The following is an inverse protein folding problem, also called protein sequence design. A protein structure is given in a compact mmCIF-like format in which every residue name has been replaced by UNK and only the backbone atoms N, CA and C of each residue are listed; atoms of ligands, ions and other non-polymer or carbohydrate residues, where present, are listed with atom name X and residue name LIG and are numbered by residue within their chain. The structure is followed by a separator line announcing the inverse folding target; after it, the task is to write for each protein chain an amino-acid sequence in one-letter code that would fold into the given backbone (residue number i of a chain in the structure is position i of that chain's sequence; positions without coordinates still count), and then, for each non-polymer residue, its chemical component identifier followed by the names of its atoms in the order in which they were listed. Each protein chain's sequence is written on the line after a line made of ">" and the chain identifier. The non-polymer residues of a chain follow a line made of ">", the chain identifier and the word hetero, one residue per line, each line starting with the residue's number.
data_IF_670065115517
#
_entry.id   IF_670065115517
#
_cell.length_a   1.000
_cell.length_b   1.000
_cell.length_c   1.000
_cell.angle_alpha   90.00
_cell.angle_beta   90.00
_cell.angle_gamma   90.00
#
_symmetry.space_group_name_H-M   'P 1'
#
loop_
_entity.id
_entity.type
_entity.pdbx_description
1 polymer ?
#
# COMPACT_ATOMS: atom_id res chain seq x y z
N UNK A 1 8.64 19.86 -23.76
CA UNK A 1 9.81 19.97 -24.68
C UNK A 1 8.80 20.59 -25.74
N UNK A 2 7.90 19.74 -26.52
CA UNK A 2 7.29 20.35 -27.67
C UNK A 2 5.43 19.92 -27.15
N UNK A 3 4.83 20.43 -28.75
CA UNK A 3 3.26 19.94 -27.74
C UNK A 3 2.84 18.62 -28.15
N UNK A 4 4.01 17.34 -28.33
CA UNK A 4 3.40 16.17 -28.03
C UNK A 4 4.33 15.60 -26.83
N UNK A 5 5.75 16.37 -26.65
CA UNK A 5 6.58 15.67 -25.84
C UNK A 5 6.55 16.50 -24.38
N UNK A 6 6.46 15.93 -23.26
CA UNK A 6 6.89 16.64 -22.24
C UNK A 6 7.63 15.31 -21.22
N UNK A 7 8.22 16.57 -20.18
CA UNK A 7 9.49 16.21 -19.18
C UNK A 7 8.68 16.33 -17.99
N UNK A 8 8.45 15.41 -16.87
CA UNK A 8 7.82 15.22 -15.27
C UNK A 8 8.64 15.03 -14.65
N UNK A 9 9.09 15.46 -13.35
CA UNK A 9 10.07 14.90 -12.29
C UNK A 9 9.28 15.50 -10.88
N UNK A 10 8.67 14.51 -9.64
CA UNK A 10 8.87 14.91 -8.33
C UNK A 10 9.62 14.32 -7.75
N UNK A 11 9.96 15.06 -6.34
CA UNK A 11 10.77 14.09 -5.26
C UNK A 11 10.10 14.76 -3.85
N UNK A 12 9.92 13.80 -3.11
CA UNK A 12 9.01 13.49 -1.59
C UNK A 12 10.12 13.42 -0.66
N UNK A 13 10.45 14.28 0.29
CA UNK A 13 10.99 14.30 1.49
C UNK A 13 10.30 14.04 2.49
N UNK A 14 10.24 12.89 3.65
CA UNK A 14 9.39 12.09 4.57
C UNK A 14 10.41 11.58 5.59
N UNK A 15 10.29 11.75 6.77
CA UNK A 15 10.49 10.70 7.80
C UNK A 15 9.27 9.84 7.51
N UNK A 16 10.20 8.59 6.77
CA UNK A 16 9.60 7.17 7.21
C UNK A 16 9.43 6.07 8.24
N UNK A 17 10.00 5.00 8.07
CA UNK A 17 9.98 4.14 9.75
C UNK A 17 11.36 4.36 10.09
N UNK A 18 12.35 5.06 9.48
CA UNK A 18 13.52 5.27 10.51
C UNK A 18 13.44 6.91 11.40
N UNK A 19 14.31 6.79 12.20
CA UNK A 19 14.50 8.30 12.61
C UNK A 19 14.44 9.72 11.75
N UNK A 20 15.39 9.72 10.77
CA UNK A 20 15.99 10.52 9.68
C UNK A 20 14.78 10.66 8.41
N UNK A 21 15.04 12.18 7.61
CA UNK A 21 14.26 11.93 6.68
C UNK A 21 14.91 11.25 5.52
N UNK A 22 14.10 10.65 5.08
CA UNK A 22 14.42 10.13 3.59
C UNK A 22 14.00 11.20 2.09
N UNK A 23 14.60 11.60 1.58
CA UNK A 23 14.69 11.98 0.54
C UNK A 23 14.10 11.00 -1.55
N UNK A 24 13.28 10.34 -1.48
CA UNK A 24 13.17 9.89 -3.05
C UNK A 24 12.18 10.90 -4.19
N UNK A 25 13.15 10.38 -5.42
CA UNK A 25 12.89 10.39 -6.39
C UNK A 25 11.24 9.71 -6.85
N UNK A 26 10.11 10.25 -6.55
CA UNK A 26 8.93 9.33 -6.46
C UNK A 26 8.42 9.25 -7.78
N UNK A 27 8.81 10.04 -9.03
CA UNK A 27 8.51 9.84 -10.50
C UNK A 27 9.54 10.60 -11.25
N UNK A 28 9.79 10.25 -12.11
CA UNK A 28 10.83 11.21 -13.13
C UNK A 28 10.50 10.50 -14.60
N UNK A 29 9.93 11.13 -15.51
CA UNK A 29 9.37 10.46 -16.66
C UNK A 29 9.00 11.23 -17.89
N UNK A 30 9.47 11.42 -19.04
CA UNK A 30 9.03 11.54 -20.35
C UNK A 30 7.90 11.18 -20.67
N UNK A 31 6.98 11.86 -20.99
CA UNK A 31 5.28 11.77 -21.67
C UNK A 31 5.50 12.04 -23.07
N UNK A 32 5.00 11.16 -24.10
CA UNK A 32 4.57 11.10 -25.39
C UNK A 32 3.31 11.41 -25.54
N UNK A 33 2.60 12.42 -26.03
CA UNK A 33 0.99 12.29 -26.00
C UNK A 33 1.20 11.85 -27.89
N UNK A 34 0.65 10.64 -28.10
CA UNK A 34 0.41 9.84 -29.22
C UNK A 34 -0.96 10.77 -29.91
N UNK A 35 -2.20 10.72 -29.31
CA UNK A 35 -2.75 11.13 -29.84
C UNK A 35 -3.92 12.14 -28.70
N UNK A 36 -4.84 12.51 -29.14
CA UNK A 36 -6.05 13.09 -27.88
C UNK A 36 -6.32 12.21 -26.86
N UNK A 37 -6.40 10.75 -26.97
CA UNK A 37 -6.86 9.93 -26.03
C UNK A 37 -5.52 8.81 -25.74
N UNK A 38 -4.57 8.75 -26.28
CA UNK A 38 -3.52 7.87 -25.88
C UNK A 38 -2.26 8.72 -25.36
N UNK A 39 -1.86 8.53 -24.48
CA UNK A 39 -0.42 8.99 -23.62
C UNK A 39 0.59 7.65 -23.35
N UNK A 40 1.80 7.79 -23.62
CA UNK A 40 2.72 7.21 -23.14
C UNK A 40 3.69 7.60 -22.49
N UNK A 41 4.26 7.24 -21.25
CA UNK A 41 5.18 7.60 -20.27
C UNK A 41 6.17 6.57 -20.21
N UNK A 42 7.88 6.96 -20.26
CA UNK A 42 9.30 6.52 -20.49
C UNK A 42 9.36 6.70 -18.77
N UNK A 43 9.96 6.23 -18.25
CA UNK A 43 11.15 6.69 -16.85
C UNK A 43 10.32 5.95 -15.08
N UNK A 44 10.69 6.42 -14.62
CA UNK A 44 10.30 6.46 -12.79
C UNK A 44 8.58 6.72 -13.02
N UNK A 45 7.62 5.69 -12.89
CA UNK A 45 6.54 6.09 -13.32
C UNK A 45 5.61 5.38 -11.57
N UNK A 46 4.17 6.31 -11.45
CA UNK A 46 3.63 5.74 -10.26
C UNK A 46 2.91 4.25 -10.75
N UNK A 47 2.63 3.68 -9.62
CA UNK A 47 2.20 2.35 -9.37
C UNK A 47 0.64 2.63 -9.36
N UNK A 48 -0.31 2.20 -10.56
CA UNK A 48 -1.86 2.76 -10.17
C UNK A 48 -2.37 1.73 -9.65
N UNK A 49 -2.30 1.10 -8.43
CA UNK A 49 -2.50 -0.12 -7.56
C UNK A 49 -4.34 0.00 -6.22
N UNK A 50 -4.02 1.63 -6.31
CA UNK A 50 -4.89 1.94 -5.23
C UNK A 50 -5.87 3.02 -6.05
N UNK A 51 -7.27 3.82 -5.69
CA UNK A 51 -7.92 4.45 -5.24
C UNK A 51 -7.05 5.97 -5.49
N UNK A 52 -6.32 6.18 -4.78
CA UNK A 52 -5.40 7.47 -4.33
C UNK A 52 -4.15 7.56 -4.59
N UNK A 53 -3.33 6.02 -5.50
CA UNK A 53 -2.15 6.21 -5.88
C UNK A 53 -1.56 7.14 -6.22
N UNK A 54 -2.41 8.18 -6.89
CA UNK A 54 -1.62 9.31 -7.93
C UNK A 54 -1.68 10.89 -6.49
N UNK A 55 -2.09 10.51 -5.54
CA UNK A 55 -2.34 11.78 -4.73
C UNK A 55 -1.92 11.15 -3.17
N UNK A 56 -1.55 10.01 -3.06
CA UNK A 56 -1.40 9.26 -1.52
C UNK A 56 -0.77 9.86 -0.52
N UNK A 57 0.54 10.44 -0.99
CA UNK A 57 1.26 11.41 -0.25
C UNK A 57 1.50 12.76 -0.42
N UNK A 58 0.22 13.52 -1.07
CA UNK A 58 -0.44 14.90 -1.41
C UNK A 58 -1.05 15.10 -0.07
N UNK A 59 -0.81 15.65 0.78
CA UNK A 59 -1.88 15.47 2.40
C UNK A 59 -3.32 16.77 1.35
N UNK A 60 -2.96 17.32 1.05
CA UNK A 60 -4.12 18.37 0.69
C UNK A 60 -5.02 17.84 -0.07
N UNK A 61 -4.66 16.92 -1.13
CA UNK A 61 -5.30 16.26 -1.71
C UNK A 61 -6.43 15.34 -1.17
N UNK A 62 -6.28 14.66 -0.30
CA UNK A 62 -6.00 13.65 0.81
C UNK A 62 -7.83 14.37 1.92
N UNK A 63 -8.97 13.29 1.82
CA UNK A 63 -9.98 13.92 2.53
C UNK A 63 -9.50 13.70 4.33
N UNK A 64 -9.28 12.47 3.92
CA UNK A 64 -8.72 12.21 5.91
C UNK A 64 -6.86 12.42 5.81
N UNK A 65 -6.87 13.00 7.46
CA UNK A 65 -5.15 13.75 7.18
C UNK A 65 -4.16 12.52 7.15
N UNK A 66 -4.67 10.94 7.37
CA UNK A 66 -3.91 9.73 7.42
C UNK A 66 -4.73 8.93 6.82
N UNK A 67 -4.57 8.39 5.40
CA UNK A 67 -5.79 7.42 4.95
C UNK A 67 -5.41 5.98 5.95
N UNK A 68 -6.12 5.11 5.88
CA UNK A 68 -5.96 3.73 6.95
C UNK A 68 -4.90 2.83 6.39
N UNK A 69 -4.37 2.93 7.71
CA UNK A 69 -2.92 2.06 7.04
C UNK A 69 -3.52 0.58 6.35
N UNK A 70 -4.61 0.02 7.48
CA UNK A 70 -5.03 -1.39 7.07
C UNK A 70 -5.03 -1.73 5.70
N UNK A 71 -5.39 -0.77 4.65
CA UNK A 71 -5.41 -0.97 3.35
C UNK A 71 -4.10 -0.10 2.58
N UNK A 72 -3.63 0.23 3.00
CA UNK A 72 -2.77 1.37 2.30
C UNK A 72 -1.38 0.68 2.40
N UNK A 73 -0.85 0.26 3.59
CA UNK A 73 0.21 -1.11 3.91
C UNK A 73 0.26 -1.96 3.21
N UNK A 74 -0.75 -2.67 2.67
CA UNK A 74 -1.06 -3.80 1.88
C UNK A 74 0.10 -3.99 0.24
N UNK A 75 -0.23 -2.65 -0.71
CA UNK A 75 0.87 -3.04 -1.54
C UNK A 75 2.08 -1.75 -0.92
N UNK A 76 3.36 -2.01 -0.65
CA UNK A 76 4.39 -1.09 -0.51
C UNK A 76 5.15 -0.93 -1.65
N UNK A 77 4.83 -1.39 -3.21
CA UNK A 77 5.16 -0.42 -4.54
C UNK A 77 4.27 0.48 -4.65
N UNK A 78 5.13 1.87 -4.90
CA UNK A 78 4.14 3.54 -4.77
C UNK A 78 5.24 3.45 -6.56
N UNK A 79 5.80 3.13 -7.00
CA UNK A 79 6.91 3.69 -8.30
C UNK A 79 7.41 2.30 -9.11
N UNK A 80 7.32 2.20 -10.17
CA UNK A 80 8.17 1.55 -11.08
C UNK A 80 8.92 2.50 -12.09
N UNK A 81 9.95 1.85 -11.86
CA UNK A 81 11.06 2.37 -13.17
C UNK A 81 10.83 1.40 -14.45
N UNK A 82 10.52 1.92 -15.89
CA UNK A 82 10.11 1.32 -17.07
C UNK A 82 9.03 2.30 -18.01
N UNK A 83 8.07 1.63 -18.34
CA UNK A 83 6.80 2.11 -19.06
C UNK A 83 5.29 2.04 -18.57
N UNK A 84 4.89 3.19 -18.99
CA UNK A 84 3.27 3.14 -19.39
C UNK A 84 2.69 3.61 -19.83
N UNK A 85 1.37 3.03 -20.80
CA UNK A 85 0.79 4.17 -21.21
C UNK A 85 -1.03 4.10 -20.54
N UNK A 86 -1.54 4.73 -21.06
CA UNK A 86 -2.33 5.68 -20.71
C UNK A 86 -3.59 6.30 -21.55
N UNK A 87 -4.80 5.60 -21.54
CA UNK A 87 -5.92 5.74 -22.72
C UNK A 87 -7.00 6.57 -22.03
N UNK A 88 -7.49 7.49 -22.54
CA UNK A 88 -8.37 8.53 -21.74
C UNK A 88 -9.69 8.68 -22.98
N UNK A 89 -10.96 8.35 -22.71
CA UNK A 89 -11.64 8.49 -23.46
C UNK A 89 -13.67 8.72 -22.93
N UNK A 90 -14.04 9.69 -23.40
CA UNK A 90 -15.04 10.64 -22.74
C UNK A 90 -16.59 9.42 -23.68
N UNK A 91 -17.27 8.77 -22.67
CA UNK A 91 -18.45 7.43 -23.67
C UNK A 91 -19.54 8.76 -22.92
N UNK A 92 -20.38 9.69 -23.94
CA UNK A 92 -21.02 10.63 -23.08
C UNK A 92 -20.60 11.31 -22.10
N UNK A 93 -21.66 11.15 -20.85
CA UNK A 93 -21.20 11.96 -19.65
C UNK A 93 -19.94 10.58 -18.64
N UNK A 94 -19.63 9.77 -19.03
CA UNK A 94 -18.88 8.78 -18.21
C UNK A 94 -17.16 9.21 -19.02
N UNK A 95 -16.89 9.47 -18.16
CA UNK A 95 -14.99 9.52 -18.17
C UNK A 95 -13.98 8.45 -17.98
N UNK A 96 -13.77 7.53 -18.80
CA UNK A 96 -13.23 6.30 -18.74
C UNK A 96 -11.60 6.82 -19.08
N UNK A 97 -10.75 5.60 -18.04
CA UNK A 97 -9.08 5.52 -18.02
C UNK A 97 -9.08 4.47 -17.86
N UNK A 98 -7.74 4.00 -18.94
CA UNK A 98 -7.29 2.66 -18.59
C UNK A 98 -6.07 2.80 -19.09
N UNK A 99 -5.08 2.22 -17.59
CA UNK A 99 -3.81 2.94 -17.39
C UNK A 99 -3.00 0.89 -17.22
N UNK A 100 -2.07 0.77 -17.64
CA UNK A 100 -1.27 -0.67 -18.00
C UNK A 100 0.29 -0.30 -17.97
N UNK A 101 0.82 -0.18 -16.87
CA UNK A 101 2.54 -0.46 -16.84
C UNK A 101 3.11 -1.52 -16.95
N UNK A 102 4.35 -1.31 -17.05
CA UNK A 102 5.45 -2.52 -16.93
C UNK A 102 6.62 -2.05 -16.59
N UNK A 103 7.67 -2.19 -15.62
CA UNK A 103 8.99 -2.35 -15.21
C UNK A 103 9.88 -2.50 -14.02
N UNK A 104 10.55 -2.15 -13.26
CA UNK A 104 11.14 -2.84 -12.51
C UNK A 104 10.86 -2.02 -10.84
N UNK A 105 10.23 -2.27 -9.83
CA UNK A 105 10.54 -1.47 -8.65
C UNK A 105 11.61 -1.72 -8.21
N UNK A 106 12.16 -1.05 -7.18
CA UNK A 106 12.96 -0.83 -6.23
C UNK A 106 12.45 -0.03 -4.74
N UNK A 107 13.45 -0.69 -3.44
CA UNK A 107 12.75 0.16 -2.66
C UNK A 107 13.50 -0.80 -1.39
N UNK A 108 12.73 -0.26 -0.09
CA UNK A 108 13.00 -0.79 0.78
C UNK A 108 11.95 -1.24 1.91
N UNK A 109 11.59 -2.60 2.45
CA UNK A 109 10.69 -2.89 3.51
C UNK A 109 11.62 -3.39 4.23
N UNK A 110 10.96 -2.52 5.74
CA UNK A 110 10.97 -2.57 7.15
C UNK A 110 10.02 -3.97 7.28
N UNK A 111 10.71 -5.12 8.21
CA UNK A 111 10.07 -6.59 8.43
C UNK A 111 10.16 -6.19 10.20
N UNK A 112 8.78 -6.12 10.87
CA UNK A 112 9.13 -6.05 12.15
C UNK A 112 9.45 -7.48 12.64
N UNK A 113 10.64 -8.10 13.18
CA UNK A 113 11.27 -8.99 13.70
C UNK A 113 12.08 -8.65 14.71
N UNK A 114 12.30 -8.77 16.27
CA UNK A 114 13.13 -8.57 17.30
C UNK A 114 13.29 -7.34 17.24
N UNK A 115 14.55 -6.54 17.21
CA UNK A 115 14.83 -5.31 16.64
C UNK A 115 14.47 -4.62 15.37
N UNK A 116 13.72 -4.93 14.19
CA UNK A 116 13.04 -4.54 13.41
C UNK A 116 14.26 -5.01 12.25
N UNK A 117 14.20 -5.45 11.09
CA UNK A 117 14.94 -5.28 9.94
C UNK A 117 14.11 -4.58 8.63
N UNK A 118 15.18 -3.68 8.23
CA UNK A 118 15.33 -3.41 6.51
C UNK A 118 15.93 -3.61 5.61
N UNK A 119 15.13 -4.33 4.59
CA UNK A 119 15.73 -5.34 3.63
C UNK A 119 15.60 -4.26 2.24
N UNK A 120 16.01 -4.89 1.55
CA UNK A 120 16.10 -4.13 -0.04
C UNK A 120 15.49 -5.05 -1.14
N UNK A 121 14.34 -4.80 -1.78
CA UNK A 121 13.82 -5.36 -2.58
C UNK A 121 13.98 -4.96 -4.46
N UNK A 122 13.80 -5.30 -5.01
CA UNK A 122 13.57 -5.79 -6.56
C UNK A 122 12.69 -6.97 -7.20
N UNK A 123 12.16 -5.77 -7.95
CA UNK A 123 10.57 -6.69 -8.07
C UNK A 123 10.34 -6.30 -9.59
N UNK A 124 10.41 -7.10 -10.47
CA UNK A 124 9.79 -6.53 -11.74
C UNK A 124 8.21 -6.96 -11.91
N UNK A 125 7.85 -6.11 -12.38
CA UNK A 125 6.03 -5.63 -11.90
C UNK A 125 5.76 -5.30 -13.37
N UNK A 126 4.26 -5.55 -13.39
CA UNK A 126 3.15 -4.96 -14.19
C UNK A 126 2.09 -4.84 -13.81
N UNK A 127 1.38 -4.14 -14.20
CA UNK A 127 -0.15 -4.47 -13.81
C UNK A 127 -1.53 -3.11 -14.69
N UNK A 128 -2.83 -3.44 -14.17
CA UNK A 128 -3.62 -2.33 -15.16
C UNK A 128 -4.60 -2.17 -14.14
N UNK A 129 -4.76 -0.67 -14.38
CA UNK A 129 -5.91 0.16 -13.75
C UNK A 129 -6.89 1.24 -14.85
N UNK A 130 -8.29 0.41 -14.30
CA UNK A 130 -9.28 1.27 -14.67
C UNK A 130 -10.33 1.99 -14.07
N UNK A 131 -10.33 3.18 -14.46
CA UNK A 131 -11.47 3.85 -13.98
C UNK A 131 -12.25 4.54 -14.62
N UNK A 132 -13.92 4.61 -13.86
CA UNK A 132 -14.54 5.39 -14.55
C UNK A 132 -15.46 6.79 -13.70
N UNK A 133 -15.54 8.02 -14.37
CA UNK A 133 -15.86 9.14 -13.75
C UNK A 133 -17.26 9.53 -14.34
N UNK A 134 -18.42 9.41 -13.55
CA UNK A 134 -19.87 9.63 -14.04
C UNK A 134 -20.54 10.42 -13.20
N UNK A 135 -21.04 11.75 -13.31
CA UNK A 135 -21.35 12.66 -12.28
C UNK A 135 -19.92 12.88 -10.92
N UNK A 136 -21.35 12.84 -10.10
CA UNK A 136 -20.19 12.61 -8.38
C UNK A 136 -19.59 11.76 -8.56
N UNK A 137 -19.76 10.28 -8.80
CA UNK A 137 -19.12 8.78 -8.89
C UNK A 137 -17.76 8.89 -9.48
N UNK A 138 -16.45 8.22 -8.64
CA UNK A 138 -15.45 7.68 -9.33
C UNK A 138 -14.91 6.24 -8.65
N UNK A 139 -15.45 5.09 -9.86
CA UNK A 139 -14.86 4.10 -9.92
C UNK A 139 -13.71 3.68 -10.06
N UNK A 140 -12.62 2.63 -9.44
CA UNK A 140 -11.27 2.19 -9.77
C UNK A 140 -11.75 0.91 -9.41
N UNK A 141 -10.90 0.40 -10.48
CA UNK A 141 -10.20 -1.28 -10.19
C UNK A 141 -9.03 -1.44 -10.75
N UNK A 142 -7.70 -2.11 -9.68
CA UNK A 142 -6.51 -2.42 -10.19
C UNK A 142 -6.12 -3.71 -9.89
N UNK A 143 -5.43 -4.26 -10.84
CA UNK A 143 -4.56 -5.42 -10.87
C UNK A 143 -2.74 -5.39 -11.10
N UNK A 144 -2.33 -5.67 -9.88
CA UNK A 144 -0.51 -5.61 -10.47
C UNK A 144 -0.26 -7.17 -9.91
N UNK A 145 0.74 -7.50 -10.52
CA UNK A 145 1.81 -8.61 -10.02
C UNK A 145 3.09 -8.40 -10.17
N UNK A 146 3.84 -8.69 -9.06
CA UNK A 146 5.36 -8.31 -8.90
C UNK A 146 5.92 -9.69 -8.54
N UNK A 147 7.23 -9.92 -9.04
CA UNK A 147 8.28 -10.87 -8.72
C UNK A 147 9.20 -10.27 -7.89
N UNK A 148 9.37 -10.25 -6.59
CA UNK A 148 9.91 -10.25 -5.32
C UNK A 148 10.70 -10.74 -5.41
N UNK A 149 12.07 -10.28 -5.46
CA UNK A 149 13.26 -10.95 -4.64
C UNK A 149 14.03 -9.76 -3.58
N UNK A 150 14.58 -10.64 -2.35
CA UNK A 150 14.77 -9.86 -1.19
C UNK A 150 16.11 -10.92 -0.58
N UNK A 151 17.52 -10.38 -1.10
CA UNK A 151 18.70 -11.29 -0.56
C UNK A 151 19.20 -11.17 0.46
N UNK A 152 18.90 -9.85 1.67
CA UNK A 152 19.21 -9.15 2.41
C UNK A 152 18.55 -9.05 4.15
N UNK A 153 17.49 -10.33 3.70
CA UNK A 153 16.76 -10.23 4.86
C UNK A 153 16.80 -11.19 6.22
N UNK A 154 17.84 -10.85 6.74
CA UNK A 154 18.72 -11.21 8.19
C UNK A 154 17.68 -12.29 8.78
N UNK A 155 16.77 -11.85 9.80
CA UNK A 155 15.72 -13.01 10.24
C UNK A 155 15.74 -14.18 9.78
N UNK A 156 15.01 -13.38 8.23
CA UNK A 156 14.50 -15.23 7.52
C UNK A 156 16.08 -15.62 6.93
N UNK A 157 16.51 -14.96 6.62
CA UNK A 157 17.43 -15.98 6.02
C UNK A 157 18.29 -16.58 7.36
N UNK A 158 18.50 -16.35 8.80
CA UNK A 158 19.04 -17.15 9.80
C UNK A 158 18.06 -17.86 9.62
N UNK A 159 17.05 -18.33 9.65
CA UNK A 159 15.70 -19.19 9.92
C UNK A 159 15.70 -20.17 8.88
N UNK A 160 15.83 -19.87 7.54
CA UNK A 160 16.07 -20.32 6.56
C UNK A 160 17.57 -21.56 6.73
N UNK A 161 18.50 -21.12 6.91
CA UNK A 161 19.79 -21.71 7.40
C UNK A 161 19.65 -22.83 8.70
N UNK A 162 18.88 -22.32 9.28
CA UNK A 162 18.32 -23.41 10.48
C UNK A 162 17.33 -24.59 9.94
N UNK A 163 16.96 -24.31 9.23
CA UNK A 163 15.68 -25.21 8.71
C UNK A 163 16.41 -26.12 7.60
N UNK A 164 17.13 -25.94 6.87
CA UNK A 164 18.22 -26.21 5.88
C UNK A 164 18.75 -27.60 6.73
N UNK A 165 19.76 -26.85 7.95
CA UNK A 165 20.77 -27.79 8.81
C UNK A 165 19.56 -28.86 9.15
N UNK A 166 18.49 -28.73 9.77
CA UNK A 166 17.73 -29.83 10.67
C UNK A 166 16.84 -30.45 9.42
N UNK A 167 17.54 -30.55 8.01
CA UNK A 167 16.53 -31.10 6.98
C UNK A 167 15.08 -30.48 6.07
N UNK A 168 14.91 -29.84 6.53
CA UNK A 168 13.42 -29.02 5.97
C UNK A 168 13.97 -28.29 4.95
N UNK A 169 14.60 -28.64 4.09
CA UNK A 169 14.96 -27.99 2.78
C UNK A 169 13.99 -27.08 1.76
N UNK A 170 13.02 -27.68 1.70
CA UNK A 170 11.43 -27.32 0.89
C UNK A 170 11.37 -25.87 1.92
N UNK A 171 10.78 -26.12 3.23
CA UNK A 171 10.38 -25.16 3.66
C UNK A 171 11.38 -24.33 3.87
N UNK A 172 12.46 -24.09 4.11
CA UNK A 172 13.51 -23.46 3.86
C UNK A 172 13.23 -22.53 2.44
N UNK A 173 12.95 -22.97 1.72
CA UNK A 173 12.57 -22.30 0.32
C UNK A 173 11.36 -22.01 -0.03
N UNK A 174 10.58 -22.27 0.59
CA UNK A 174 8.99 -21.63 0.70
C UNK A 174 8.70 -20.63 1.44
N UNK A 175 9.74 -20.28 2.62
CA UNK A 175 9.51 -19.28 3.34
C UNK A 175 10.58 -17.92 2.81
N UNK A 176 10.65 -18.02 1.92
CA UNK A 176 11.83 -16.31 1.86
C UNK A 176 11.86 -16.29 0.52
N UNK A 177 11.96 -14.86 -0.15
CA UNK A 177 12.29 -14.17 -1.30
C UNK A 177 13.46 -14.39 -2.32
N UNK A 178 14.77 -15.00 -1.67
CA UNK A 178 15.64 -15.30 -2.54
C UNK A 178 15.80 -15.55 -3.72
N UNK A 179 14.85 -16.56 -3.62
CA UNK A 179 14.05 -17.36 -5.52
C UNK A 179 13.61 -16.45 -6.20
N UNK A 180 13.13 -15.12 -5.79
CA UNK A 180 12.00 -14.41 -6.57
C UNK A 180 10.71 -15.14 -5.86
N UNK A 181 9.74 -14.71 -5.65
CA UNK A 181 8.66 -14.97 -5.40
C UNK A 181 7.52 -14.01 -6.09
N UNK A 182 6.38 -14.55 -6.79
CA UNK A 182 5.02 -13.80 -7.36
C UNK A 182 4.24 -13.39 -6.34
N UNK A 183 4.21 -11.84 -6.29
CA UNK A 183 2.64 -11.58 -5.32
C UNK A 183 1.90 -10.78 -6.66
N UNK A 184 0.51 -11.16 -6.05
CA UNK A 184 -0.74 -10.18 -6.68
C UNK A 184 -1.18 -9.22 -5.53
N UNK A 185 -1.81 -8.33 -6.11
CA UNK A 185 -2.31 -7.20 -5.73
C UNK A 185 -3.56 -6.77 -6.24
N UNK A 186 -5.02 -6.57 -5.84
CA UNK A 186 -5.96 -6.26 -6.64
C UNK A 186 -6.64 -5.34 -5.88
N UNK A 187 -7.12 -4.60 -6.22
CA UNK A 187 -8.34 -3.47 -5.60
C UNK A 187 -9.43 -2.94 -6.22
N UNK A 188 -10.28 -2.27 -5.81
CA UNK A 188 -11.85 -1.78 -5.89
C UNK A 188 -11.99 -0.32 -5.18
N UNK A 189 -12.23 0.82 -5.74
CA UNK A 189 -12.55 1.57 -4.99
C UNK A 189 -13.07 2.55 -5.07
N UNK A 190 -13.94 3.36 -4.71
CA UNK A 190 -14.66 4.75 -5.38
C UNK A 190 -14.86 5.78 -4.12
N UNK A 191 -15.49 6.63 -5.03
CA UNK A 191 -15.72 7.83 -4.09
C UNK A 191 -17.26 8.84 -4.74
N UNK A 192 -17.32 9.09 -3.72
CA UNK A 192 -18.70 10.38 -3.83
C UNK A 192 -18.44 11.64 -3.87
N UNK A 193 -18.31 12.82 -4.61
CA UNK A 193 -18.66 13.97 -3.55
C UNK A 193 -19.94 14.58 -4.25
N UNK A 194 -20.87 14.71 -3.64
CA UNK A 194 -22.04 15.08 -3.90
C UNK A 194 -22.68 16.18 -3.02
N UNK A 195 -22.94 17.53 -3.74
CA UNK A 195 -23.42 18.29 -3.12
C UNK A 195 -22.61 18.68 -1.61
N UNK A 196 -23.20 18.20 -0.29
CA UNK A 196 -22.50 18.23 0.83
C UNK A 196 -21.83 16.93 1.37
N UNK A 197 -22.23 15.98 0.67
CA UNK A 197 -21.93 14.38 1.19
C UNK A 197 -20.62 13.70 0.72
N UNK A 198 -19.84 13.81 1.07
CA UNK A 198 -18.67 12.70 0.41
C UNK A 198 -18.27 11.60 0.99
N UNK A 199 -18.52 10.69 0.31
CA UNK A 199 -18.25 8.95 0.87
C UNK A 199 -16.62 8.18 -0.02
N UNK A 200 -15.96 7.54 0.25
CA UNK A 200 -14.67 7.28 -0.05
C UNK A 200 -14.94 5.47 0.72
N UNK A 201 -14.61 4.62 -0.16
CA UNK A 201 -14.11 2.78 -0.22
C UNK A 201 -13.21 2.40 -0.61
N UNK A 202 -12.54 1.27 -0.51
CA UNK A 202 -11.70 0.55 -1.01
C UNK A 202 -11.79 -0.45 -0.48
N UNK A 203 -11.80 -1.90 -1.28
CA UNK A 203 -11.54 -3.55 -0.93
C UNK A 203 -10.15 -3.67 -1.46
N UNK A 204 -9.10 -4.09 -0.77
CA UNK A 204 -7.58 -4.83 -1.75
C UNK A 204 -7.42 -6.54 -1.20
N UNK A 205 -6.90 -7.34 -2.16
CA UNK A 205 -6.54 -8.27 -1.48
C UNK A 205 -4.73 -8.20 -2.19
N UNK A 206 -3.94 -8.68 -0.97
CA UNK A 206 -2.72 -9.26 -1.42
C UNK A 206 -2.34 -10.66 -1.34
N UNK A 207 -2.29 -11.63 -2.43
CA UNK A 207 -2.02 -12.74 -2.73
C UNK A 207 -0.49 -13.53 -3.30
N UNK A 208 0.02 -14.48 -2.13
CA UNK A 208 1.38 -14.61 -2.58
C UNK A 208 0.73 -16.14 -3.91
N UNK A 209 1.42 -15.86 -5.03
CA UNK A 209 1.14 -16.32 -5.80
C UNK A 209 2.54 -18.25 -5.86
N UNK A 210 3.56 -18.20 -5.35
CA UNK A 210 4.30 -18.60 -4.99
C UNK A 210 4.48 -19.02 -3.57
N UNK A 211 4.86 -20.29 -3.11
CA UNK A 211 4.86 -20.28 -1.12
C UNK A 211 6.04 -19.33 -0.91
N UNK A 212 5.81 -18.38 -0.02
CA UNK A 212 6.30 -17.13 1.05
C UNK A 212 5.85 -16.85 1.81
N UNK A 213 7.07 -16.52 3.01
CA UNK A 213 6.55 -16.50 4.31
C UNK A 213 5.15 -15.12 4.57
N UNK A 214 5.11 -14.49 3.15
CA UNK A 214 4.22 -13.19 3.28
C UNK A 214 2.64 -13.48 3.51
N UNK A 215 2.02 -13.26 4.38
CA UNK A 215 0.34 -13.77 4.53
C UNK A 215 -0.35 -12.98 3.31
N UNK A 216 -1.45 -13.98 3.11
CA UNK A 216 -2.71 -13.54 2.32
C UNK A 216 -3.31 -12.42 2.81
N UNK A 217 -3.56 -11.43 2.76
CA UNK A 217 -4.74 -10.62 3.36
C UNK A 217 -6.03 -9.93 2.50
N UNK A 218 -6.81 -9.72 3.18
CA UNK A 218 -7.85 -8.90 2.81
C UNK A 218 -8.24 -7.30 3.79
N UNK A 219 -8.11 -6.19 3.11
CA UNK A 219 -8.21 -5.28 3.36
C UNK A 219 -9.27 -4.48 3.04
N UNK A 220 -9.84 -3.53 3.77
CA UNK A 220 -11.06 -2.40 3.38
C UNK A 220 -10.87 -1.48 4.23
N UNK A 221 -11.31 -0.25 3.87
CA UNK A 221 -12.13 0.78 4.52
C UNK A 221 -13.10 1.55 3.88
N UNK A 222 -14.12 2.26 4.57
CA UNK A 222 -15.20 3.00 4.67
C UNK A 222 -14.88 4.21 5.17
N UNK A 223 -15.19 5.19 4.36
CA UNK A 223 -15.50 6.82 5.47
C UNK A 223 -16.57 7.61 4.75
N UNK A 224 -17.19 8.65 5.52
CA UNK A 224 -17.99 9.43 5.48
C UNK A 224 -18.00 10.41 5.95
N UNK A 225 -18.56 11.75 5.08
CA UNK A 225 -18.37 13.15 5.38
C UNK A 225 -19.21 13.67 5.00
N UNK A 226 -19.57 14.88 6.19
CA UNK A 226 -20.84 16.14 5.14
C UNK A 226 -19.63 17.60 5.37
N UNK A 227 -20.36 17.87 4.57
CA UNK A 227 -19.36 19.63 4.59
C UNK A 227 -20.48 20.60 5.15
N UNK A 228 -19.95 21.21 6.50
CA UNK A 228 -20.36 22.36 6.59
C UNK A 228 -19.40 23.24 6.08
N UNK A 229 -19.96 24.18 5.36
CA UNK A 229 -19.31 25.17 4.42
C UNK A 229 -17.85 24.77 3.98
N UNK A 230 -16.60 25.18 4.93
CA UNK A 230 -15.63 25.24 5.19
C UNK A 230 -15.01 23.73 5.95
N UNK A 231 -15.75 23.61 6.51
CA UNK A 231 -15.72 22.18 7.55
C UNK A 231 -16.04 21.19 6.79
N UNK A 232 -15.42 20.23 7.13
CA UNK A 232 -15.84 18.61 6.52
C UNK A 232 -14.99 17.91 7.99
N UNK A 233 -16.67 17.57 9.30
CA UNK A 233 -16.32 16.11 9.68
C UNK A 233 -16.58 14.84 8.94
N UNK A 234 -15.69 13.85 9.76
CA UNK A 234 -15.70 12.84 8.54
C UNK A 234 -15.57 11.49 9.51
N UNK A 235 -16.06 10.27 9.40
CA UNK A 235 -15.93 9.02 10.16
C UNK A 235 -15.35 7.81 9.10
N UNK A 236 -14.64 7.08 9.08
CA UNK A 236 -14.18 5.92 8.63
C UNK A 236 -13.75 4.53 9.53
N UNK A 237 -14.01 3.52 8.93
CA UNK A 237 -13.61 2.10 9.61
C UNK A 237 -12.98 1.20 8.41
N UNK A 238 -12.17 0.80 9.43
CA UNK A 238 -10.51 0.25 8.27
C UNK A 238 -10.68 -1.04 8.68
N UNK A 239 -10.76 -2.02 8.07
CA UNK A 239 -9.88 -3.59 8.06
C UNK A 239 -8.88 -3.94 7.68
N UNK A 240 -7.36 -4.79 8.23
CA UNK A 240 -7.17 -5.88 7.61
C UNK A 240 -7.18 -7.45 8.66
N UNK A 241 -7.39 -8.25 7.79
CA UNK A 241 -7.63 -9.27 8.15
C UNK A 241 -6.37 -10.37 7.35
N UNK A 242 -5.98 -11.44 7.75
CA UNK A 242 -5.46 -12.90 6.93
C UNK A 242 -6.32 -13.54 6.32
N UNK A 243 -6.17 -13.55 5.04
CA UNK A 243 -6.97 -14.60 4.68
C UNK A 243 -6.07 -15.96 4.23
N UNK A 244 -4.67 -16.13 4.76
CA UNK A 244 -4.30 -17.60 4.64
C UNK A 244 -2.68 -17.39 4.67
N UNK A 245 -2.56 -18.57 4.43
CA UNK A 245 -0.50 -18.91 4.18
C UNK A 245 -0.53 -19.72 2.66
N UNK A 246 0.63 -19.08 2.02
CA UNK A 246 1.02 -19.80 0.49
C UNK A 246 2.19 -20.81 0.82
N UNK A 247 2.03 -20.97 2.38
CA UNK A 247 3.43 -22.43 2.72
C UNK A 247 2.79 -23.30 3.75
N UNK A 248 2.90 -24.14 3.25
CA UNK A 248 2.53 -25.84 4.13
C UNK A 248 3.37 -25.99 4.78
N UNK A 249 3.04 -26.23 5.87
CA UNK A 249 4.36 -26.94 7.43
C UNK A 249 4.45 -28.39 7.05
N UNK A 250 5.33 -29.22 6.79
CA UNK A 250 5.58 -30.57 7.23
C UNK A 250 5.04 -30.84 8.78
N UNK A 251 4.14 -31.88 8.24
CA UNK A 251 4.36 -32.37 9.74
C UNK A 251 5.06 -32.28 10.31
N UNK A 252 6.44 -33.26 10.40
CA UNK A 252 7.55 -33.27 10.81
C UNK A 252 8.06 -32.41 12.04
N UNK A 253 7.76 -31.15 11.81
CA UNK A 253 8.34 -30.01 12.27
C UNK A 253 7.51 -29.99 13.74
N UNK A 254 6.65 -30.49 13.45
CA UNK A 254 6.00 -30.94 15.53
C UNK A 254 6.82 -30.99 15.88
N UNK A 255 7.86 -32.04 15.67
CA UNK A 255 8.60 -32.72 16.64
C UNK A 255 9.73 -32.02 16.95
N UNK A 256 10.07 -30.38 16.75
CA UNK A 256 10.71 -29.54 17.05
C UNK A 256 9.98 -28.37 17.70
N UNK A 257 9.87 -28.16 18.46
CA UNK A 257 8.90 -27.44 18.55
C UNK A 257 9.13 -25.74 18.62
N UNK A 258 9.79 -25.32 19.26
CA UNK A 258 10.74 -24.06 18.92
C UNK A 258 10.48 -23.72 17.53
N UNK A 259 11.31 -24.20 16.75
CA UNK A 259 11.16 -23.89 15.22
C UNK A 259 10.02 -24.43 14.61
N UNK A 260 9.25 -24.60 14.93
CA UNK A 260 7.53 -25.00 14.62
C UNK A 260 6.93 -23.58 14.76
N UNK A 261 6.97 -23.43 16.25
CA UNK A 261 6.38 -22.17 17.00
C UNK A 261 7.00 -20.75 16.45
N UNK A 262 8.09 -20.79 15.79
CA UNK A 262 8.62 -19.68 15.04
C UNK A 262 8.60 -19.32 13.61
N UNK A 263 8.51 -20.61 12.91
CA UNK A 263 7.25 -20.84 11.30
C UNK A 263 6.09 -20.30 11.41
N UNK A 264 5.15 -20.89 12.93
CA UNK A 264 3.77 -20.47 13.16
C UNK A 264 3.50 -19.04 13.23
N UNK A 265 5.07 -18.61 13.99
CA UNK A 265 4.40 -16.47 13.97
C UNK A 265 4.77 -16.04 12.94
N UNK A 266 5.83 -16.67 11.83
CA UNK A 266 6.27 -15.74 10.79
C UNK A 266 5.03 -15.77 9.77
N UNK A 267 4.42 -17.18 9.51
CA UNK A 267 3.32 -17.30 8.71
C UNK A 267 1.59 -16.98 9.07
N UNK A 268 2.14 -16.27 10.72
CA UNK A 268 0.06 -15.37 10.82
C UNK A 268 0.31 -14.24 10.45
N UNK A 269 -0.73 -13.87 9.82
CA UNK A 269 -1.30 -12.79 9.71
C UNK A 269 -1.25 -11.77 10.74
N UNK A 270 -1.01 -10.44 10.82
CA UNK A 270 -0.83 -9.17 11.32
C UNK A 270 -2.52 -8.87 10.96
N UNK A 271 -3.29 -8.94 12.04
CA UNK A 271 -4.99 -8.06 11.62
C UNK A 271 -5.20 -7.20 12.70
N UNK A 272 -6.11 -6.23 12.17
CA UNK A 272 -5.97 -4.78 12.93
C UNK A 272 -7.46 -4.10 12.21
N UNK A 273 -8.19 -3.69 13.19
CA UNK A 273 -9.24 -2.66 12.82
C UNK A 273 -8.99 -1.33 13.06
N UNK A 274 -9.80 -0.10 12.54
CA UNK A 274 -9.56 0.63 13.34
C UNK A 274 -10.62 1.74 12.67
N UNK A 275 -10.94 2.77 13.82
CA UNK A 275 -12.37 3.48 13.89
C UNK A 275 -11.54 5.07 13.60
N UNK A 276 -12.11 5.76 12.78
CA UNK A 276 -11.35 6.84 12.92
C UNK A 276 -12.39 8.11 12.45
N UNK A 277 -11.94 9.10 13.46
CA UNK A 277 -12.71 10.48 13.29
C UNK A 277 -11.75 11.68 13.20
N UNK A 278 -12.53 12.50 12.05
CA UNK A 278 -11.59 13.29 11.69
C UNK A 278 -12.18 14.58 11.00
N UNK A 279 -11.63 16.04 11.23
CA UNK A 279 -11.86 17.10 10.53
C UNK A 279 -11.23 17.64 9.86
N UNK A 280 -11.50 18.21 8.67
CA UNK A 280 -11.04 18.88 7.70
C UNK A 280 -11.76 20.33 7.38
N UNK A 281 -10.95 20.94 7.50
CA UNK A 281 -11.25 22.93 7.66
C UNK A 281 -10.52 23.51 6.88
N UNK A 282 -11.10 23.66 5.62
CA UNK A 282 -10.25 24.43 4.49
C UNK A 282 -10.43 26.17 4.69
N UNK A 283 -9.76 26.84 5.68
CA UNK A 283 -9.87 28.01 6.18
C UNK A 283 -9.30 29.24 5.50
N UNK A 284 -8.36 28.68 4.54
CA UNK A 284 -7.72 29.82 3.13
C UNK A 284 -7.77 29.06 2.01
N UNK A 285 -7.70 29.83 1.17
CA UNK A 285 -7.43 29.19 -0.59
C UNK A 285 -6.38 28.46 -0.36
N UNK A 286 -6.18 27.13 -0.71
CA UNK A 286 -5.12 26.38 -1.12
C UNK A 286 -4.37 25.87 0.61
N UNK A 287 -5.47 26.18 1.51
CA UNK A 287 -4.73 25.66 2.59
C UNK A 287 -5.99 24.83 3.47
N UNK A 288 -5.12 23.71 4.10
CA UNK A 288 -6.50 23.12 5.57
C UNK A 288 -5.93 22.93 6.17
N UNK A 289 -6.61 22.72 7.39
CA UNK A 289 -6.25 22.27 8.95
C UNK A 289 -6.97 20.92 8.95
N UNK A 290 -6.50 19.61 9.37
CA UNK A 290 -6.73 18.96 9.51
C UNK A 290 -7.06 18.26 11.10
N UNK A 291 -7.56 17.36 11.39
CA UNK A 291 -6.97 16.71 12.96
C UNK A 291 -7.85 15.47 12.62
N UNK A 292 -7.21 14.25 13.22
CA UNK A 292 -8.11 12.95 13.48
C UNK A 292 -7.44 12.17 14.62
N UNK A 293 -8.35 11.46 14.77
CA UNK A 293 -8.72 10.38 15.97
C UNK A 293 -8.87 9.03 15.60
N UNK A 294 -7.79 8.28 15.20
CA UNK A 294 -7.35 6.81 14.70
C UNK A 294 -7.48 6.02 16.35
N UNK A 295 -8.86 4.86 17.01
CA UNK A 295 -9.03 4.03 17.76
C UNK A 295 -8.49 2.86 16.85
N UNK A 296 -7.01 2.61 17.47
CA UNK A 296 -6.64 1.26 16.50
C UNK A 296 -6.57 -0.17 17.73
N UNK A 297 -6.85 -0.90 17.23
CA UNK A 297 -7.44 -2.33 17.47
C UNK A 297 -6.89 -3.44 17.28
N UNK A 298 -5.52 -3.50 17.69
CA UNK A 298 -4.77 -5.09 16.80
C UNK A 298 -5.41 -6.43 17.39
N UNK A 299 -5.53 -7.19 16.92
CA UNK A 299 -6.09 -8.63 16.90
C UNK A 299 -5.00 -9.73 16.71
N UNK A 300 -4.47 -9.39 15.76
CA UNK A 300 -3.68 -10.68 16.01
C UNK A 300 -2.36 -10.26 15.71
N UNK A 301 -1.66 -11.11 16.38
CA UNK A 301 0.45 -10.27 16.58
C UNK A 301 -0.08 -8.97 17.43
N UNK A 302 1.03 -8.02 16.74
CA UNK A 302 0.76 -6.88 17.47
C UNK A 302 -0.47 -5.39 16.55
N UNK A 303 -1.05 -6.10 15.79
CA UNK A 303 -1.63 -5.70 14.17
C UNK A 303 -0.48 -5.04 13.33
N UNK A 304 -0.87 -3.95 12.60
CA UNK A 304 -0.08 -3.70 12.16
C UNK A 304 0.99 -2.53 12.74
N UNK A 305 0.84 -2.40 13.95
CA UNK A 305 1.90 -1.23 15.03
C UNK A 305 3.52 -1.68 14.76
N UNK A 306 4.22 -0.94 13.92
CA UNK A 306 5.81 -0.86 14.38
C UNK A 306 6.48 -0.58 15.73
N UNK A 307 7.63 -1.58 16.13
CA UNK A 307 8.58 -1.17 17.22
C UNK A 307 7.58 -1.19 18.89
N UNK A 308 7.05 -2.24 18.35
CA UNK A 308 6.26 -3.27 19.60
C UNK A 308 7.24 -4.06 20.46
N UNK A 309 7.24 -3.86 22.11
CA UNK A 309 7.71 -4.95 22.61
C UNK A 309 7.91 -6.42 22.20
N UNK A 310 8.76 -7.23 22.24
CA UNK A 310 8.84 -8.39 21.86
C UNK A 310 8.15 -9.33 21.91
N UNK A 311 7.41 -8.95 23.22
CA UNK A 311 6.41 -9.46 24.07
C UNK A 311 4.75 -9.51 22.96
N UNK A 312 4.85 -8.17 22.23
CA UNK A 312 3.42 -8.30 21.55
C UNK A 312 3.03 -7.17 22.11
N UNK A 313 1.75 -6.68 21.48
CA UNK A 313 0.86 -5.86 22.00
C UNK A 313 -0.45 -5.38 21.65
N UNK A 314 -1.47 -5.78 22.32
CA UNK A 314 -2.80 -6.48 22.26
C UNK A 314 -3.55 -5.69 22.99
N UNK A 315 -3.62 -4.40 23.35
CA UNK A 315 -4.49 -3.53 23.74
C UNK A 315 -4.73 -2.61 22.36
N UNK A 316 -5.98 -1.76 22.64
CA UNK A 316 -6.04 -0.54 21.39
C UNK A 316 -5.47 0.31 21.85
N UNK A 317 -5.00 1.07 21.01
CA UNK A 317 -4.10 2.75 20.61
C UNK A 317 -4.93 3.55 20.56
N UNK A 318 -4.95 4.66 20.89
CA UNK A 318 -5.90 6.09 20.54
C UNK A 318 -4.47 6.78 19.81
N UNK A 319 -4.45 7.18 18.82
CA UNK A 319 -3.70 8.06 17.51
C UNK A 319 -4.52 9.65 17.79
N UNK A 320 -3.80 10.64 18.27
CA UNK A 320 -3.85 11.97 17.89
C UNK A 320 -2.80 12.71 16.82
N UNK A 321 -4.02 13.18 15.98
CA UNK A 321 -2.65 13.79 15.14
C UNK A 321 -3.64 15.28 14.44
N UNK A 322 -2.44 15.97 14.19
CA UNK A 322 -2.89 17.37 13.03
C UNK A 322 -1.79 18.02 12.28
N UNK A 323 -2.41 18.18 11.57
CA UNK A 323 -1.47 18.79 10.63
C UNK A 323 -2.20 19.69 9.30
N UNK A 324 -1.18 20.49 9.22
CA UNK A 324 -1.31 21.59 8.01
C UNK A 324 -1.10 21.44 6.76
N UNK A 325 -2.21 21.38 6.26
CA UNK A 325 -1.79 20.83 4.38
C UNK A 325 -1.68 22.13 3.31
N UNK A 326 -1.09 22.43 2.54
CA UNK A 326 -1.39 23.60 1.78
C UNK A 326 -0.54 23.28 0.29
N UNK A 327 -0.87 23.86 -0.85
CA UNK A 327 -0.52 23.95 -2.01
C UNK A 327 -0.46 25.36 -2.40
N UNK A 328 0.76 25.62 -3.37
CA UNK A 328 1.14 26.92 -4.30
C UNK A 328 1.87 27.21 -5.03
#
# INVERSE_FOLDING_TARGET
>A
INDWLSGTAQVLTRKATEHSFTTDLTWAFLKARINDEVSVRVGRVVVPTFLISDYQNVGFANTMMRPPIELYSQNPIENSDGADINYQHAFGDLNFTAQAFAGVSRGKLYVPTGAGSTATYRAPDAGISLSGEYGPFVLRVAHARADIHINDLQPINALTTTLNGVGFTQLASDITFTSGKKIAFTSIGGTMDWNNIIAQAEYAQRRAKDAVYLPDTNAWYAMAGYRFGKVLPYYAHASAKGAGSSVTKPAALARVPALNAAVTGLLTSAEQTSDIVGVRWDFAKSVALKVQVDRVKPKAKSGLLINVPAAGYTKDVTVVAAGLDFVF
#
